data_IF_547720678140
#
_entry.id   IF_547720678140
#
_cell.length_a   1.000
_cell.length_b   1.000
_cell.length_c   1.000
_cell.angle_alpha   90.00
_cell.angle_beta   90.00
_cell.angle_gamma   90.00
#
_symmetry.space_group_name_H-M   'P 1'
#
loop_
_entity.id
_entity.type
_entity.pdbx_description
1 polymer ?
#
# COMPACT_ATOMS: atom_id res chain seq x y z
N UNK A 1 19.67 20.75 -9.11
CA UNK A 1 19.73 19.26 -7.53
C UNK A 1 19.66 18.29 -8.01
N UNK A 2 20.57 17.65 -7.09
CA UNK A 2 21.22 16.36 -7.08
C UNK A 2 19.96 15.71 -7.07
N UNK A 3 19.57 13.90 -7.43
CA UNK A 3 19.18 13.02 -6.94
C UNK A 3 19.38 12.71 -5.65
N UNK A 4 19.98 12.91 -4.77
CA UNK A 4 20.02 12.85 -3.28
C UNK A 4 19.74 13.97 -2.72
N UNK A 5 20.35 15.30 -3.37
CA UNK A 5 19.21 16.49 -2.84
C UNK A 5 18.04 16.27 -2.11
N UNK A 6 17.12 16.21 -3.60
CA UNK A 6 15.87 15.87 -3.90
C UNK A 6 15.25 14.72 -2.58
N UNK A 7 16.22 13.29 -2.90
CA UNK A 7 15.83 12.66 -1.60
C UNK A 7 15.92 13.33 -0.25
N UNK A 8 16.59 14.20 0.43
CA UNK A 8 16.47 14.66 1.64
C UNK A 8 15.52 15.36 1.89
N UNK A 9 14.90 16.69 0.25
CA UNK A 9 13.68 17.26 1.06
C UNK A 9 12.71 16.66 0.94
N UNK A 10 12.69 15.51 -0.39
CA UNK A 10 11.23 14.24 0.07
C UNK A 10 10.87 13.59 0.94
N UNK A 11 12.27 13.59 1.98
CA UNK A 11 12.56 12.44 3.03
C UNK A 11 11.89 10.75 2.81
N UNK A 12 12.65 10.94 1.44
CA UNK A 12 12.68 9.12 0.85
C UNK A 12 14.20 8.75 0.31
N UNK A 13 14.06 7.79 0.01
CA UNK A 13 15.19 6.97 -0.91
C UNK A 13 15.68 7.64 -1.94
N UNK A 14 17.06 7.77 -2.09
CA UNK A 14 17.61 8.32 -3.41
C UNK A 14 16.89 7.48 -4.61
N UNK A 15 16.81 6.08 -4.55
CA UNK A 15 16.31 5.03 -5.23
C UNK A 15 14.93 5.51 -5.65
N UNK A 16 14.10 5.99 -4.35
CA UNK A 16 12.69 6.39 -4.96
C UNK A 16 12.66 7.52 -6.02
N UNK A 17 13.63 8.69 -5.47
CA UNK A 17 13.92 9.79 -6.91
C UNK A 17 13.94 9.05 -8.21
N UNK A 18 15.25 8.76 -8.08
CA UNK A 18 15.48 7.85 -9.45
C UNK A 18 14.14 6.85 -10.38
N UNK A 19 13.37 6.24 -9.33
CA UNK A 19 12.10 5.86 -9.42
C UNK A 19 11.16 6.62 -10.37
N UNK A 20 10.96 7.64 -9.42
CA UNK A 20 10.16 8.78 -9.93
C UNK A 20 10.67 9.62 -11.55
N UNK A 21 12.11 9.69 -11.29
CA UNK A 21 12.85 10.37 -12.68
C UNK A 21 12.27 9.59 -14.04
N UNK A 22 12.23 8.12 -13.40
CA UNK A 22 12.49 7.08 -14.66
C UNK A 22 10.62 6.44 -14.85
N UNK A 23 10.11 6.71 -13.84
CA UNK A 23 8.55 7.09 -14.62
C UNK A 23 7.82 8.42 -15.09
N UNK A 24 9.03 9.55 -15.29
CA UNK A 24 8.35 10.71 -15.76
C UNK A 24 7.97 11.02 -15.24
N UNK A 25 7.55 11.00 -13.52
CA UNK A 25 6.76 11.52 -12.64
C UNK A 25 7.54 13.16 -12.07
N UNK A 26 8.96 12.94 -11.75
CA UNK A 26 9.74 13.72 -11.61
C UNK A 26 10.86 14.34 -12.93
N UNK A 27 10.30 15.51 -13.82
CA UNK A 27 11.25 15.94 -14.64
C UNK A 27 12.54 16.19 -14.26
N UNK A 28 13.41 15.42 -14.77
CA UNK A 28 14.67 15.49 -14.50
C UNK A 28 15.35 15.81 -15.98
N UNK A 29 17.05 16.07 -16.04
CA UNK A 29 17.65 16.11 -17.29
C UNK A 29 19.29 15.47 -17.08
N UNK A 30 19.79 15.12 -18.20
CA UNK A 30 20.81 14.33 -17.81
C UNK A 30 22.04 15.66 -18.08
N UNK A 31 23.05 15.51 -16.83
CA UNK A 31 24.09 16.16 -17.64
C UNK A 31 25.52 15.54 -17.34
N UNK A 32 25.80 15.34 -18.71
CA UNK A 32 26.82 14.19 -18.73
C UNK A 32 26.88 12.59 -18.07
N UNK A 33 27.02 12.33 -16.93
CA UNK A 33 26.42 10.85 -16.97
C UNK A 33 25.56 11.18 -15.26
N UNK A 34 25.29 12.38 -14.85
CA UNK A 34 24.41 12.36 -14.01
C UNK A 34 23.06 13.03 -13.81
N UNK A 35 22.28 12.82 -12.76
CA UNK A 35 20.67 13.66 -13.30
C UNK A 35 21.06 14.83 -12.71
N UNK A 36 20.08 15.94 -13.37
CA UNK A 36 19.55 16.89 -12.52
C UNK A 36 18.21 17.31 -12.63
N UNK A 37 17.83 17.85 -11.28
CA UNK A 37 16.32 18.10 -11.25
C UNK A 37 16.18 19.62 -11.15
N UNK A 38 15.75 20.70 -11.79
CA UNK A 38 15.81 21.64 -11.61
C UNK A 38 14.38 22.18 -10.26
N UNK A 39 14.69 23.11 -9.63
CA UNK A 39 14.06 23.97 -8.75
C UNK A 39 12.81 23.75 -8.89
N UNK A 40 11.91 24.18 -9.93
CA UNK A 40 10.57 24.54 -10.21
C UNK A 40 9.87 23.00 -10.89
N UNK A 41 10.60 22.04 -11.19
CA UNK A 41 9.98 20.80 -11.47
C UNK A 41 9.99 19.92 -10.10
N UNK A 42 11.10 20.34 -8.91
CA UNK A 42 10.46 19.84 -7.60
C UNK A 42 9.48 20.32 -6.89
N UNK A 43 9.25 21.31 -7.47
CA UNK A 43 7.56 22.74 -6.32
C UNK A 43 7.04 21.43 -7.27
N UNK A 44 6.93 21.82 -8.50
CA UNK A 44 5.63 21.02 -9.34
C UNK A 44 5.74 19.88 -8.80
N UNK A 45 6.08 18.89 -8.96
CA UNK A 45 6.28 17.55 -8.34
C UNK A 45 5.48 17.78 -7.13
N UNK A 46 5.88 18.79 -5.92
CA UNK A 46 4.89 18.84 -4.60
C UNK A 46 3.62 18.91 -4.49
N UNK A 47 3.90 20.07 -5.79
CA UNK A 47 2.31 20.74 -5.75
C UNK A 47 1.08 19.53 -6.53
N UNK A 48 1.59 18.74 -7.10
CA UNK A 48 1.13 17.57 -7.72
C UNK A 48 0.02 16.94 -6.35
N UNK A 49 -1.17 17.04 -6.67
CA UNK A 49 -2.36 16.29 -5.90
C UNK A 49 -1.16 14.48 -5.88
N UNK A 50 -0.87 14.10 -4.77
CA UNK A 50 -0.98 12.55 -5.23
C UNK A 50 -1.59 11.95 -5.49
N UNK A 51 -1.54 10.45 -6.33
CA UNK A 51 -2.57 9.80 -6.23
C UNK A 51 -3.14 9.67 -4.90
N UNK A 52 -4.81 9.96 -4.44
CA UNK A 52 -5.06 9.73 -3.63
C UNK A 52 -4.96 8.14 -3.42
N UNK A 53 -4.22 7.58 -2.41
CA UNK A 53 -4.46 5.85 -2.31
C UNK A 53 -5.50 5.59 -1.16
N UNK A 54 -6.35 5.65 -1.90
CA UNK A 54 -8.08 4.94 -1.39
C UNK A 54 -7.54 4.03 -0.28
N UNK A 55 -6.74 4.34 0.87
CA UNK A 55 -7.46 3.86 2.09
C UNK A 55 -8.67 3.13 1.89
N UNK A 56 -9.08 2.01 2.11
CA UNK A 56 -10.84 1.51 1.75
C UNK A 56 -10.85 1.59 2.80
N UNK A 57 -11.64 2.46 3.98
CA UNK A 57 -11.94 2.11 5.32
C UNK A 57 -12.17 1.10 6.18
N UNK A 58 -13.25 0.60 5.17
CA UNK A 58 -13.61 -0.70 5.73
C UNK A 58 -12.34 -2.11 5.08
N UNK A 59 -11.01 -2.12 4.89
CA UNK A 59 -10.52 -2.80 4.71
C UNK A 59 -9.78 -3.23 6.17
N UNK A 60 -9.62 -4.40 6.32
CA UNK A 60 -8.87 -4.94 7.61
C UNK A 60 -8.28 -5.93 7.35
N UNK A 61 -6.90 -5.78 8.18
CA UNK A 61 -5.58 -6.68 7.30
C UNK A 61 -5.65 -7.42 8.33
N UNK A 62 -4.68 -8.74 8.16
CA UNK A 62 -4.24 -9.86 8.45
C UNK A 62 -4.69 -10.38 9.56
N UNK A 63 -3.62 -8.89 10.62
CA UNK A 63 -3.70 -8.94 12.02
C UNK A 63 -4.79 -8.92 12.61
N UNK A 64 -5.85 -7.44 12.08
CA UNK A 64 -6.76 -7.13 12.22
C UNK A 64 -8.01 -8.55 11.93
N UNK A 65 -7.71 -8.99 11.36
CA UNK A 65 -8.55 -10.53 11.31
C UNK A 65 -8.38 -11.71 11.83
N UNK A 66 -6.76 -11.86 12.06
CA UNK A 66 -6.53 -12.34 13.17
C UNK A 66 -7.28 -12.33 15.02
N UNK A 67 -7.49 -11.17 15.22
CA UNK A 67 -7.88 -10.46 16.36
C UNK A 67 -9.16 -10.78 16.33
N UNK A 68 -10.23 -10.57 15.44
CA UNK A 68 -11.61 -10.22 15.13
C UNK A 68 -11.84 -11.99 15.06
N UNK A 69 -11.52 -12.71 14.86
CA UNK A 69 -11.90 -14.05 14.18
C UNK A 69 -10.91 -15.26 15.82
N UNK A 70 -10.26 -14.48 16.72
CA UNK A 70 -9.69 -15.28 17.43
C UNK A 70 -8.82 -16.41 16.90
N UNK A 71 -8.22 -16.05 16.45
CA UNK A 71 -7.36 -17.04 15.76
C UNK A 71 -5.82 -16.76 15.23
N UNK A 72 -4.94 -17.57 15.17
CA UNK A 72 -3.07 -17.40 14.76
C UNK A 72 -3.61 -16.59 13.55
N UNK A 73 -2.48 -15.68 13.73
CA UNK A 73 -2.10 -14.68 12.22
C UNK A 73 -1.88 -15.68 10.86
N UNK A 74 -0.93 -16.71 11.20
CA UNK A 74 -1.42 -17.67 10.08
C UNK A 74 -2.32 -18.37 9.80
N UNK A 75 -3.12 -18.52 10.53
CA UNK A 75 -4.67 -19.08 10.25
C UNK A 75 -5.84 -18.04 9.32
N UNK A 76 -5.52 -17.00 10.10
CA UNK A 76 -5.80 -15.57 9.51
C UNK A 76 -5.55 -15.14 8.21
N UNK A 77 -4.12 -15.01 7.15
CA UNK A 77 -2.89 -15.63 6.32
C UNK A 77 -4.14 -16.60 5.56
N UNK A 78 -4.15 -17.32 5.72
CA UNK A 78 -4.72 -19.15 4.76
C UNK A 78 -5.94 -18.44 4.45
N UNK A 79 -6.73 -18.38 5.24
CA UNK A 79 -8.43 -17.95 5.26
C UNK A 79 -8.46 -17.05 4.06
N UNK A 80 -7.70 -15.24 4.09
CA UNK A 80 -7.43 -14.92 2.95
C UNK A 80 -7.06 -15.17 1.94
N UNK A 81 -5.59 -15.92 1.91
CA UNK A 81 -4.66 -16.35 0.75
C UNK A 81 -5.83 -17.35 0.02
N UNK A 82 -6.69 -18.47 0.35
CA UNK A 82 -7.74 -19.18 -0.44
C UNK A 82 -8.69 -18.53 -0.02
N UNK A 83 -8.66 -17.36 -0.52
CA UNK A 83 -10.00 -16.58 -0.87
C UNK A 83 -11.26 -17.33 0.06
N UNK A 84 -11.66 -17.89 1.31
CA UNK A 84 -12.11 -18.31 2.05
C UNK A 84 -13.02 -16.98 2.69
N UNK A 85 -12.00 -16.04 3.25
CA UNK A 85 -12.60 -15.25 3.24
C UNK A 85 -12.22 -14.09 1.92
N UNK A 86 -12.97 -13.33 1.40
CA UNK A 86 -12.96 -12.44 0.21
C UNK A 86 -11.31 -11.51 0.53
N UNK A 87 -10.60 -11.14 -0.45
CA UNK A 87 -9.43 -10.42 0.20
C UNK A 87 -8.77 -10.43 -0.99
N UNK A 88 -8.35 -9.15 -1.26
CA UNK A 88 -7.83 -8.63 -2.13
C UNK A 88 -5.83 -8.15 -1.76
N UNK A 89 -4.91 -8.36 -2.52
CA UNK A 89 -3.46 -7.10 -2.41
C UNK A 89 -3.79 -6.33 -2.58
N UNK A 90 -3.16 -5.58 -1.19
CA UNK A 90 -2.70 -4.28 -1.28
C UNK A 90 -1.47 -4.02 -0.90
N UNK A 91 -0.98 -3.61 -2.39
CA UNK A 91 0.46 -3.15 -2.16
C UNK A 91 1.56 -4.72 -1.43
N UNK A 92 2.06 -4.90 0.16
CA UNK A 92 2.54 -5.64 0.32
C UNK A 92 1.67 -6.22 1.49
N UNK A 93 0.60 -5.85 1.52
CA UNK A 93 -0.31 -6.34 2.60
C UNK A 93 -1.66 -7.21 1.85
N UNK A 94 -1.54 -8.64 2.72
CA UNK A 94 -3.31 -8.97 2.21
C UNK A 94 -4.52 -8.13 3.52
N UNK A 95 -5.49 -7.67 2.69
CA UNK A 95 -6.48 -7.11 2.90
C UNK A 95 -8.11 -7.58 2.48
N UNK A 96 -8.58 -7.61 3.73
CA UNK A 96 -10.18 -8.22 3.32
C UNK A 96 -11.14 -7.05 3.99
N UNK A 97 -12.53 -7.16 3.36
CA UNK A 97 -13.58 -6.24 3.81
C UNK A 97 -14.15 -6.39 5.10
N UNK A 98 -14.09 -5.96 5.98
CA UNK A 98 -15.12 -5.97 7.67
C UNK A 98 -16.19 -6.95 7.39
N UNK A 99 -16.93 -6.23 6.49
CA UNK A 99 -18.09 -7.04 6.26
C UNK A 99 -18.20 -8.60 6.09
N UNK A 100 -17.21 -9.29 4.99
CA UNK A 100 -16.64 -10.77 4.49
C UNK A 100 -16.44 -11.00 6.01
N UNK A 101 -15.26 -10.62 7.10
CA UNK A 101 -14.60 -11.06 7.52
C UNK A 101 -15.52 -11.52 9.22
N UNK A 102 -16.55 -10.50 9.24
CA UNK A 102 -17.53 -10.77 9.99
C UNK A 102 -19.25 -11.74 9.49
N UNK A 103 -19.90 -11.89 8.02
CA UNK A 103 -20.11 -12.99 8.13
C UNK A 103 -19.35 -14.38 8.12
N UNK A 104 -18.03 -14.35 7.70
CA UNK A 104 -17.30 -15.97 8.14
C UNK A 104 -17.54 -16.18 9.28
N UNK A 105 -17.48 -15.11 10.24
CA UNK A 105 -17.87 -15.18 11.81
C UNK A 105 -18.72 -16.23 12.35
N UNK A 106 -20.03 -15.52 11.36
CA UNK A 106 -21.05 -15.81 11.62
C UNK A 106 -21.88 -17.05 11.76
N UNK A 107 -21.08 -17.48 10.06
CA UNK A 107 -21.18 -18.77 9.66
C UNK A 107 -20.49 -19.94 10.96
N UNK A 108 -19.41 -19.40 11.85
CA UNK A 108 -19.10 -20.60 12.95
C UNK A 108 -19.90 -20.32 13.79
N UNK A 109 -20.75 -19.80 13.87
CA UNK A 109 -21.85 -19.45 15.19
C UNK A 109 -22.59 -20.37 15.08
N UNK A 110 -23.56 -20.59 14.19
CA UNK A 110 -24.51 -21.31 13.75
C UNK A 110 -24.24 -22.62 13.69
N UNK A 111 -24.90 -23.02 14.96
CA UNK A 111 -24.94 -24.62 14.92
C UNK A 111 -26.21 -25.48 13.68
N UNK A 112 -26.02 -26.18 13.01
CA UNK A 112 -26.67 -26.91 12.51
C UNK A 112 -27.98 -27.58 13.66
N UNK A 113 -29.38 -26.82 13.25
CA UNK A 113 -30.51 -27.34 14.30
C UNK A 113 -30.67 -29.01 13.60
N UNK A 114 -29.73 -29.93 14.60
CA UNK A 114 -30.21 -31.19 14.26
C UNK A 114 -31.43 -31.23 15.87
#
# INVERSE_FOLDING_TARGET
MTPGEVAQILKVSEQTVHREINRGELEAFAVAKRWRIRREALEAYLHRPAPVQVIDPEAVTTLQVSDLLHCSREAAWRLMAQQTIPARRDGRAWVARLADVEAYRASMETPPTS
#
